data_IF_864672359217
#
_entry.id   IF_864672359217
#
_cell.length_a   1.000
_cell.length_b   1.000
_cell.length_c   1.000
_cell.angle_alpha   90.00
_cell.angle_beta   90.00
_cell.angle_gamma   90.00
#
_symmetry.space_group_name_H-M   'P 1'
#
loop_
_entity.id
_entity.type
_entity.pdbx_description
1 polymer ?
#
# COMPACT_ATOMS: atom_id res chain seq x y z
N UNK A 1 5.42 -20.56 -6.10
CA UNK A 1 5.62 -20.34 -4.98
C UNK A 1 4.65 -19.69 -4.14
N UNK A 2 4.58 -20.22 -2.55
CA UNK A 2 3.49 -19.30 -2.02
C UNK A 2 4.31 -18.70 -0.97
N UNK A 3 4.08 -17.24 -0.53
CA UNK A 3 5.02 -16.95 0.81
C UNK A 3 4.01 -16.28 1.80
N UNK A 4 3.86 -16.59 2.73
CA UNK A 4 3.12 -16.62 3.78
C UNK A 4 3.52 -14.88 4.33
N UNK A 5 2.87 -14.19 4.23
CA UNK A 5 2.93 -13.21 4.96
C UNK A 5 2.36 -12.56 5.96
N UNK A 6 2.34 -12.09 6.72
CA UNK A 6 1.06 -11.80 7.94
C UNK A 6 -0.30 -11.37 7.42
N UNK A 7 0.45 -10.10 6.29
CA UNK A 7 -1.04 -9.82 5.37
C UNK A 7 -1.57 -11.14 4.27
N UNK A 8 -1.16 -12.39 4.32
CA UNK A 8 -1.87 -13.76 3.91
C UNK A 8 -1.20 -14.09 2.72
N UNK A 9 -1.35 -15.10 1.97
CA UNK A 9 -0.48 -15.99 1.07
C UNK A 9 -0.29 -15.00 0.46
N UNK A 10 0.60 -14.76 -0.22
CA UNK A 10 0.81 -13.62 -1.07
C UNK A 10 1.53 -14.56 -2.52
N UNK A 11 0.81 -14.77 -3.49
CA UNK A 11 1.16 -16.04 -4.62
C UNK A 11 2.54 -15.72 -5.38
N UNK A 12 3.56 -15.79 -5.36
CA UNK A 12 4.46 -15.41 -6.00
C UNK A 12 4.73 -16.04 -7.48
N UNK A 13 3.73 -16.81 -7.65
CA UNK A 13 3.70 -17.47 -9.00
C UNK A 13 5.03 -17.81 -9.48
N UNK A 14 5.50 -17.71 -10.65
CA UNK A 14 6.90 -17.82 -11.19
C UNK A 14 7.65 -16.74 -10.69
N UNK A 15 8.83 -17.31 -10.15
CA UNK A 15 9.70 -16.42 -9.30
C UNK A 15 11.28 -16.38 -10.43
N UNK A 16 11.56 -15.55 -10.85
CA UNK A 16 12.95 -15.57 -11.38
C UNK A 16 13.82 -14.32 -10.37
N UNK A 17 14.80 -14.88 -10.40
CA UNK A 17 16.62 -14.02 -9.57
C UNK A 17 17.58 -14.27 -10.45
N UNK A 18 18.23 -12.85 -10.03
CA UNK A 18 19.34 -13.05 -10.48
C UNK A 18 20.09 -12.38 -9.66
N UNK A 19 21.36 -13.15 -9.44
CA UNK A 19 22.40 -12.59 -8.20
C UNK A 19 23.47 -11.15 -9.27
N UNK A 20 24.06 -10.23 -8.60
CA UNK A 20 25.20 -9.67 -9.19
C UNK A 20 26.17 -10.01 -8.85
N UNK A 21 27.06 -10.95 -9.12
CA UNK A 21 28.36 -12.10 -8.97
C UNK A 21 29.10 -10.45 -8.16
N UNK A 22 29.50 -9.62 -8.78
CA UNK A 22 30.59 -8.81 -8.40
C UNK A 22 30.39 -7.66 -7.19
N UNK A 23 29.16 -8.07 -6.77
CA UNK A 23 28.25 -6.83 -5.55
C UNK A 23 28.74 -7.95 -4.34
N UNK A 24 29.47 -8.89 -4.56
CA UNK A 24 30.04 -9.72 -3.49
C UNK A 24 31.06 -9.36 -2.73
N UNK A 25 31.95 -8.83 -3.98
CA UNK A 25 33.38 -8.29 -3.71
C UNK A 25 33.58 -6.93 -3.05
N UNK A 26 32.32 -6.19 -2.92
CA UNK A 26 32.25 -5.29 -2.02
C UNK A 26 31.25 -5.51 -0.84
N UNK A 27 31.53 -6.84 -0.38
CA UNK A 27 30.32 -6.99 0.57
C UNK A 27 28.90 -6.49 0.46
N UNK A 28 28.40 -6.29 -0.42
CA UNK A 28 26.90 -5.41 -0.31
C UNK A 28 25.82 -6.66 -1.97
N UNK A 29 25.66 -7.72 -1.48
CA UNK A 29 25.36 -8.25 -2.30
C UNK A 29 24.00 -7.86 -2.73
N UNK A 30 23.58 -8.27 -4.34
CA UNK A 30 22.55 -7.42 -4.80
C UNK A 30 21.94 -8.60 -5.82
N UNK A 31 20.56 -8.52 -5.30
CA UNK A 31 19.68 -9.59 -6.04
C UNK A 31 18.62 -8.60 -6.83
N UNK A 32 18.35 -8.81 -7.98
CA UNK A 32 17.20 -8.45 -9.08
C UNK A 32 15.82 -10.00 -8.70
N UNK A 33 14.91 -9.19 -8.47
CA UNK A 33 13.63 -10.52 -8.06
C UNK A 33 12.86 -9.96 -9.49
N UNK A 34 12.12 -10.85 -10.00
CA UNK A 34 10.68 -10.43 -10.59
C UNK A 34 10.02 -11.84 -10.46
N UNK A 35 8.73 -11.35 -10.56
CA UNK A 35 7.68 -12.48 -9.81
C UNK A 35 6.29 -12.28 -10.39
N UNK A 36 5.76 -13.38 -11.54
CA UNK A 36 4.88 -12.73 -11.85
C UNK A 36 3.56 -13.82 -11.99
N UNK A 37 2.65 -13.66 -11.23
CA UNK A 37 1.20 -14.59 -11.46
C UNK A 37 -0.07 -14.03 -11.57
N UNK A 38 -0.47 -14.16 -12.49
CA UNK A 38 -1.78 -13.65 -13.30
C UNK A 38 -1.80 -11.90 -13.39
N UNK A 39 -2.95 -11.86 -12.96
CA UNK A 39 -2.53 -10.22 -12.75
C UNK A 39 -1.70 -9.40 -11.40
N UNK A 40 -0.69 -10.37 -10.94
CA UNK A 40 0.00 -10.08 -9.75
C UNK A 40 1.10 -9.79 -10.28
N UNK A 41 1.91 -9.03 -9.79
CA UNK A 41 3.55 -8.85 -10.53
C UNK A 41 4.58 -8.10 -9.15
N UNK A 42 5.67 -8.67 -9.24
CA UNK A 42 6.20 -8.07 -8.45
C UNK A 42 7.81 -7.64 -8.90
N UNK A 43 8.53 -6.24 -8.98
CA UNK A 43 10.03 -6.06 -9.61
C UNK A 43 10.64 -5.47 -8.60
N UNK A 44 11.52 -5.87 -8.31
CA UNK A 44 12.24 -4.93 -7.00
C UNK A 44 14.26 -5.25 -7.49
N UNK A 45 14.83 -4.40 -6.81
CA UNK A 45 16.24 -4.86 -7.06
C UNK A 45 16.51 -4.67 -5.62
N UNK A 46 17.09 -5.81 -5.01
CA UNK A 46 17.47 -5.76 -3.48
C UNK A 46 19.09 -5.97 -3.13
N UNK A 47 19.78 -4.73 -2.24
CA UNK A 47 20.93 -4.74 -1.97
C UNK A 47 21.06 -4.84 -0.46
N UNK A 48 21.57 -5.86 0.14
CA UNK A 48 21.76 -5.90 1.80
C UNK A 48 23.18 -5.46 1.99
N UNK A 49 23.37 -4.39 2.77
CA UNK A 49 24.24 -3.39 3.45
C UNK A 49 24.44 -4.10 5.21
N UNK A 50 25.68 -5.25 5.47
CA UNK A 50 25.55 -5.38 6.46
C UNK A 50 24.25 -6.55 7.00
N UNK A 51 24.44 -6.67 8.21
CA UNK A 51 23.36 -7.68 8.53
C UNK A 51 22.28 -7.54 8.31
N UNK A 52 22.01 -6.03 8.99
CA UNK A 52 20.43 -5.53 9.17
C UNK A 52 20.14 -4.53 8.05
N UNK A 53 21.17 -3.91 6.91
CA UNK A 53 20.20 -2.98 6.25
C UNK A 53 19.76 -3.73 5.07
N UNK A 54 18.52 -3.47 4.18
CA UNK A 54 18.50 -3.78 3.26
C UNK A 54 17.91 -2.70 2.60
N UNK A 55 18.28 -2.01 1.57
CA UNK A 55 18.02 -1.13 0.93
C UNK A 55 17.09 -1.87 -0.68
N UNK A 56 15.89 -1.76 -1.35
CA UNK A 56 15.13 -2.20 -2.17
C UNK A 56 15.28 -0.67 -3.23
N UNK A 57 15.50 -1.14 -4.25
CA UNK A 57 15.56 -0.07 -5.45
C UNK A 57 14.49 -0.79 -6.69
N UNK A 58 13.69 0.44 -7.54
CA UNK A 58 13.20 -0.11 -8.67
C UNK A 58 12.38 -1.05 -8.40
N UNK A 59 11.50 -0.58 -7.20
CA UNK A 59 10.43 -1.38 -6.89
C UNK A 59 8.99 -1.16 -7.67
N UNK A 60 8.33 -2.07 -8.27
CA UNK A 60 7.09 -2.13 -8.85
C UNK A 60 6.38 -3.06 -8.73
N UNK A 61 5.15 -2.76 -7.74
CA UNK A 61 4.28 -3.92 -7.32
C UNK A 61 2.96 -3.38 -7.86
N UNK A 62 2.08 -4.49 -8.39
CA UNK A 62 0.92 -4.24 -8.92
C UNK A 62 0.24 -5.85 -7.91
N UNK A 63 -0.73 -5.82 -7.42
CA UNK A 63 -1.52 -6.75 -6.97
C UNK A 63 -3.40 -6.41 -6.74
N UNK A 64 -3.92 -7.47 -6.53
CA UNK A 64 -5.39 -7.26 -6.04
C UNK A 64 -5.65 -6.32 -5.11
N UNK A 65 -6.84 -5.34 -4.99
CA UNK A 65 -6.94 -5.06 -3.24
C UNK A 65 -7.94 -5.68 -3.25
N UNK A 66 -8.39 -6.79 -2.92
CA UNK A 66 -9.00 -8.28 -2.58
C UNK A 66 -7.86 -8.76 -1.51
N UNK A 67 -6.35 -8.66 -1.93
CA UNK A 67 -5.46 -8.54 -0.38
C UNK A 67 -5.73 -7.40 0.86
N UNK A 68 -6.12 -6.08 0.69
CA UNK A 68 -6.20 -5.51 1.88
C UNK A 68 -6.93 -6.04 2.56
N UNK A 69 -8.04 -7.59 2.35
CA UNK A 69 -9.01 -7.94 3.19
C UNK A 69 -8.69 -8.75 4.64
N UNK A 70 -7.42 -9.33 4.27
CA UNK A 70 -5.94 -8.90 5.41
C UNK A 70 -5.90 -7.92 6.96
N UNK A 71 -6.15 -6.77 6.03
CA UNK A 71 -5.75 -5.33 6.76
C UNK A 71 -7.21 -4.98 7.67
N UNK A 72 -8.21 -5.27 6.41
CA UNK A 72 -9.55 -4.90 7.40
C UNK A 72 -10.69 -5.81 7.06
N UNK A 73 -11.25 -6.42 7.56
CA UNK A 73 -12.40 -7.59 7.02
C UNK A 73 -13.66 -6.70 5.95
N UNK A 74 -13.02 -5.73 5.06
CA UNK A 74 -13.69 -5.42 4.08
C UNK A 74 -13.43 -5.93 2.87
N UNK A 75 -14.84 -6.11 2.04
CA UNK A 75 -14.59 -6.97 0.36
C UNK A 75 -13.99 -5.85 -0.23
N UNK A 76 -13.10 -5.33 -0.21
CA UNK A 76 -12.46 -4.37 -1.20
C UNK A 76 -11.97 -5.00 -2.73
N UNK A 77 -11.97 -4.23 -3.75
CA UNK A 77 -11.66 -4.69 -5.16
C UNK A 77 -11.28 -3.45 -6.32
N UNK A 78 -10.26 -3.96 -7.16
CA UNK A 78 -9.95 -2.75 -7.77
C UNK A 78 -8.14 -3.21 -7.99
N UNK A 79 -7.36 -2.75 -8.82
CA UNK A 79 -6.16 -2.75 -8.87
C UNK A 79 -5.68 -1.71 -7.90
N UNK A 80 -4.45 -2.20 -7.49
CA UNK A 80 -3.04 -1.51 -6.73
C UNK A 80 -1.96 -2.04 -7.34
N UNK A 81 -0.92 -0.53 -7.50
CA UNK A 81 0.42 -0.45 -7.80
C UNK A 81 1.15 0.05 -7.00
N UNK A 82 2.38 -0.10 -6.04
CA UNK A 82 3.17 0.50 -5.41
C UNK A 82 4.37 0.49 -6.75
N UNK A 83 5.10 1.49 -6.69
CA UNK A 83 6.15 2.08 -7.11
C UNK A 83 7.08 2.89 -5.91
N UNK A 84 8.30 2.13 -5.79
CA UNK A 84 9.34 3.02 -4.84
C UNK A 84 10.67 3.07 -5.62
N UNK A 85 11.06 4.39 -5.48
CA UNK A 85 12.07 4.91 -6.37
C UNK A 85 13.35 4.07 -5.90
N UNK A 86 13.04 4.50 -3.74
CA UNK A 86 14.50 3.60 -3.14
C UNK A 86 13.43 3.35 -1.86
N UNK A 87 13.71 2.40 -1.34
CA UNK A 87 13.19 1.85 0.37
C UNK A 87 14.22 1.35 0.91
N UNK A 88 14.74 1.83 1.59
CA UNK A 88 16.12 1.51 3.02
C UNK A 88 14.78 1.20 4.22
N UNK A 89 15.51 -0.32 4.64
CA UNK A 89 14.91 -0.53 5.61
C UNK A 89 15.99 -1.14 6.60
N UNK A 90 16.03 -0.70 7.74
CA UNK A 90 16.60 -1.09 8.56
C UNK A 90 16.10 -2.38 10.08
N UNK A 91 16.52 -3.65 10.22
CA UNK A 91 15.62 -4.12 11.27
C UNK A 91 14.32 -4.74 10.94
N UNK A 92 14.23 -4.29 9.38
CA UNK A 92 12.84 -4.92 8.68
C UNK A 92 11.78 -3.60 8.79
N UNK A 93 12.04 -2.26 9.44
CA UNK A 93 11.68 -0.93 9.47
C UNK A 93 12.17 -0.21 8.38
N UNK A 94 10.75 0.73 7.84
CA UNK A 94 11.17 1.70 7.29
C UNK A 94 11.96 2.76 7.43
N UNK A 95 13.30 2.81 6.61
CA UNK A 95 13.83 4.31 7.70
C UNK A 95 13.96 5.56 6.47
N UNK A 96 13.84 4.78 5.21
CA UNK A 96 13.81 6.46 4.20
C UNK A 96 12.98 5.31 3.11
N UNK A 97 12.02 6.05 2.50
CA UNK A 97 11.18 5.50 1.30
C UNK A 97 10.70 7.26 0.51
N UNK A 98 11.01 6.91 -0.86
CA UNK A 98 10.07 7.60 -1.77
C UNK A 98 9.33 6.50 -2.72
N UNK A 99 7.63 6.65 -2.64
CA UNK A 99 7.11 5.14 -3.31
C UNK A 99 5.69 6.57 -3.44
N UNK A 100 4.85 5.98 -4.21
CA UNK A 100 3.63 6.28 -5.23
C UNK A 100 2.95 4.66 -4.94
N UNK A 101 1.56 5.43 -4.40
CA UNK A 101 0.47 3.48 -4.22
C UNK A 101 -0.64 4.41 -5.38
N UNK A 102 -0.66 3.55 -6.17
CA UNK A 102 -2.39 4.04 -6.58
C UNK A 102 -2.98 2.64 -6.51
N UNK A 103 -4.58 3.13 -5.81
CA UNK A 103 -5.90 2.02 -6.45
C UNK A 103 -6.51 2.64 -7.31
N UNK A 104 -6.37 1.43 -8.33
CA UNK A 104 -7.71 2.36 -10.13
C UNK A 104 -8.91 1.09 -9.49
N UNK A 105 -9.61 1.90 -10.32
CA UNK A 105 -11.33 1.51 -10.08
C UNK A 105 -11.57 0.81 -8.90
N UNK A 106 -11.16 1.18 -7.81
CA UNK A 106 -11.45 0.97 -6.82
C UNK A 106 -13.06 0.90 -6.23
N UNK A 107 -13.36 -0.20 -5.90
CA UNK A 107 -15.01 -0.28 -5.46
C UNK A 107 -15.01 -1.33 -4.14
N UNK A 108 -16.45 -1.52 -3.28
CA UNK A 108 -16.49 -2.01 -2.47
C UNK A 108 -17.69 -3.20 -3.29
N UNK A 109 -17.46 -4.15 -2.93
CA UNK A 109 -17.97 -5.24 -3.09
C UNK A 109 -18.93 -5.80 -1.83
N UNK A 110 -20.18 -5.27 -1.98
CA UNK A 110 -20.94 -4.57 -0.87
C UNK A 110 -22.53 -6.16 -0.76
N UNK A 111 -22.76 -5.87 0.00
CA UNK A 111 -24.04 -7.33 0.07
C UNK A 111 -25.24 -6.90 -1.23
N UNK A 112 -25.35 -5.91 -1.51
CA UNK A 112 -26.25 -5.44 -2.53
C UNK A 112 -26.24 -5.47 -4.07
N UNK A 113 -24.47 -5.44 -3.96
CA UNK A 113 -23.67 -5.19 -5.50
C UNK A 113 -22.30 -4.41 -4.83
N UNK A 114 -22.03 -4.32 -6.42
CA UNK A 114 -20.43 -4.02 -6.43
C UNK A 114 -20.92 -2.28 -6.68
N UNK A 115 -20.44 -1.53 -5.39
CA UNK A 115 -20.41 -0.23 -5.50
C UNK A 115 -19.05 0.38 -6.04
N UNK A 116 -18.99 1.43 -7.04
CA UNK A 116 -17.43 2.56 -7.47
C UNK A 116 -17.08 3.19 -6.19
N UNK A 117 -16.00 3.08 -6.17
CA UNK A 117 -15.54 4.13 -5.38
C UNK A 117 -14.70 5.17 -5.46
N UNK A 118 -13.87 4.41 -6.83
CA UNK A 118 -13.08 6.04 -7.42
C UNK A 118 -11.56 5.17 -7.81
N UNK A 119 -10.60 6.12 -7.77
CA UNK A 119 -9.76 5.83 -8.16
C UNK A 119 -8.21 6.95 -7.56
N UNK A 120 -7.19 6.52 -6.63
CA UNK A 120 -6.66 7.14 -5.40
C UNK A 120 -5.48 7.14 -5.52
N UNK A 121 -4.41 7.93 -5.40
CA UNK A 121 -2.77 8.34 -5.26
C UNK A 121 -2.44 8.28 -3.74
N UNK A 122 -1.59 7.82 -3.43
CA UNK A 122 -0.62 7.91 -2.13
C UNK A 122 0.65 8.35 -2.75
N UNK A 123 1.22 9.70 -2.20
CA UNK A 123 2.71 10.51 -2.43
C UNK A 123 3.35 9.60 -1.20
N UNK A 124 3.94 8.91 -1.12
CA UNK A 124 4.86 8.86 0.16
C UNK A 124 6.55 9.23 0.46
N UNK A 125 7.13 9.67 0.88
CA UNK A 125 8.35 10.55 1.62
C UNK A 125 8.64 10.21 2.82
N UNK A 126 10.05 10.56 3.18
CA UNK A 126 10.34 10.11 4.23
C UNK A 126 10.54 11.89 4.56
N UNK A 127 10.42 12.00 6.51
CA UNK A 127 10.05 13.65 6.55
C UNK A 127 11.42 13.57 7.95
N UNK A 128 11.75 12.47 8.29
CA UNK A 128 13.30 12.70 9.21
C UNK A 128 13.20 10.75 9.13
N UNK A 129 14.25 10.59 9.51
CA UNK A 129 14.72 9.36 9.62
C UNK A 129 13.97 8.37 10.37
N UNK A 130 13.38 7.40 9.83
CA UNK A 130 12.42 6.61 10.74
C UNK A 130 10.94 7.20 10.39
N UNK A 131 10.63 8.37 10.36
CA UNK A 131 9.05 9.02 9.89
C UNK A 131 8.66 8.76 8.36
N UNK A 132 8.50 8.34 7.54
CA UNK A 132 7.37 8.53 6.94
C UNK A 132 5.63 9.19 6.74
N UNK A 133 5.69 10.06 6.06
CA UNK A 133 4.57 10.91 5.84
C UNK A 133 3.80 10.88 4.03
N UNK A 134 2.59 10.53 3.81
CA UNK A 134 2.00 10.92 2.46
C UNK A 134 0.79 11.88 2.45
N UNK A 135 0.43 12.17 1.48
CA UNK A 135 -0.64 12.93 0.87
C UNK A 135 -1.13 11.37 0.28
N UNK A 136 -2.50 11.52 0.38
CA UNK A 136 -4.15 10.78 -0.16
C UNK A 136 -4.78 11.47 -1.08
N UNK A 137 -4.96 11.08 -1.88
CA UNK A 137 -5.65 12.44 -3.06
C UNK A 137 -6.38 11.39 -4.47
N UNK A 138 -7.76 12.12 -4.23
CA UNK A 138 -8.55 11.42 -5.79
C UNK A 138 -8.02 11.85 -6.99
N UNK A 139 -8.00 10.66 -7.49
CA UNK A 139 -7.53 10.73 -9.21
C UNK A 139 -8.90 10.76 -9.32
N UNK A 140 -10.12 9.61 -9.58
CA UNK A 140 -10.99 10.38 -10.36
C UNK A 140 -12.05 9.23 -9.63
N UNK A 141 -13.56 9.48 -9.86
CA UNK A 141 -14.54 8.54 -9.20
C UNK A 141 -15.55 9.71 -8.62
N UNK A 142 -16.93 8.92 -8.32
CA UNK A 142 -18.02 10.02 -7.13
C UNK A 142 -17.41 9.76 -6.08
N UNK A 143 -16.56 9.19 -5.18
CA UNK A 143 -16.15 9.52 -4.04
C UNK A 143 -14.74 10.08 -3.89
N UNK A 144 -15.24 11.27 -3.25
CA UNK A 144 -13.59 12.08 -2.90
C UNK A 144 -12.74 11.70 -1.71
N UNK A 145 -11.35 11.48 -2.11
CA UNK A 145 -10.82 11.00 -0.67
C UNK A 145 -9.75 12.14 -0.69
N UNK A 146 -9.41 13.02 0.26
CA UNK A 146 -8.09 14.09 0.36
C UNK A 146 -7.86 13.55 2.22
N UNK A 147 -6.31 13.10 1.86
CA UNK A 147 -5.88 12.98 4.03
C UNK A 147 -4.58 12.70 3.83
N UNK A 148 -4.22 12.38 4.74
CA UNK A 148 -2.56 12.04 5.03
C UNK A 148 -2.40 10.91 5.96
N UNK A 149 -1.31 10.19 5.33
CA UNK A 149 -0.73 9.02 6.02
C UNK A 149 0.68 9.51 6.75
N UNK A 150 0.80 8.53 7.91
CA UNK A 150 2.36 8.97 8.73
C UNK A 150 2.55 7.38 9.22
N UNK A 151 3.42 6.90 9.05
CA UNK A 151 4.63 5.57 9.77
C UNK A 151 5.84 6.52 10.28
N UNK A 152 5.46 6.29 11.47
CA UNK A 152 6.72 6.35 12.64
C UNK A 152 6.99 4.39 12.99
N UNK A 153 8.06 4.67 12.40
CA UNK A 153 8.73 2.67 12.60
C UNK A 153 7.45 1.67 12.72
N UNK A 154 6.75 1.36 13.33
CA UNK A 154 5.88 0.29 12.94
C UNK A 154 4.29 1.33 13.07
N UNK A 155 4.32 2.45 14.00
CA UNK A 155 2.60 2.83 14.45
C UNK A 155 2.76 3.35 13.19
N UNK A 156 1.21 3.29 12.50
CA UNK A 156 0.66 4.17 11.36
C UNK A 156 -0.57 4.78 11.91
N UNK A 157 -0.76 5.78 11.14
CA UNK A 157 -1.95 7.20 11.54
C UNK A 157 -2.16 7.39 9.81
N UNK A 158 -3.56 6.82 9.69
CA UNK A 158 -4.25 7.33 8.25
C UNK A 158 -5.22 8.51 8.62
N UNK A 159 -5.71 9.78 8.20
CA UNK A 159 -6.49 10.41 8.40
C UNK A 159 -7.11 10.81 6.70
N UNK A 160 -8.38 10.25 6.73
CA UNK A 160 -9.05 10.75 5.36
C UNK A 160 -10.31 11.72 5.34
N UNK A 161 -10.83 12.54 4.96
CA UNK A 161 -11.88 13.00 4.74
C UNK A 161 -12.35 12.61 3.11
N UNK A 162 -13.71 12.02 3.53
CA UNK A 162 -14.26 11.34 2.58
C UNK A 162 -15.34 12.65 2.08
N UNK A 163 -15.23 12.95 1.06
CA UNK A 163 -16.76 13.68 0.20
C UNK A 163 -17.57 13.11 -0.74
N UNK A 164 -18.27 13.42 -1.38
CA UNK A 164 -18.76 12.98 -2.55
C UNK A 164 -19.81 13.61 -3.44
N UNK A 165 -19.35 14.33 -4.47
CA UNK A 165 -19.81 15.07 -5.04
C UNK A 165 -21.50 15.23 -5.31
N UNK A 166 -22.03 14.12 -5.10
CA UNK A 166 -23.27 13.62 -5.80
C UNK A 166 -24.01 13.36 -4.78
N UNK A 167 -25.42 12.66 -4.66
CA UNK A 167 -25.74 11.92 -3.51
C UNK A 167 -24.94 10.93 -2.77
N UNK A 168 -24.98 10.85 -2.14
CA UNK A 168 -24.24 9.65 -1.17
C UNK A 168 -25.44 8.47 -1.49
N UNK A 169 -24.31 7.37 -1.38
CA UNK A 169 -24.96 6.01 -1.90
C UNK A 169 -25.68 5.53 -0.38
N UNK A 170 -26.71 5.33 0.03
CA UNK A 170 -27.23 5.25 1.24
C UNK A 170 -26.51 3.77 2.07
N UNK A 171 -26.44 2.55 1.52
CA UNK A 171 -25.51 1.59 1.60
C UNK A 171 -24.02 2.05 2.44
N UNK A 172 -23.63 2.70 1.41
CA UNK A 172 -22.21 3.08 2.17
C UNK A 172 -22.24 4.41 2.78
N UNK A 173 -22.98 5.09 3.08
CA UNK A 173 -23.23 6.09 4.48
C UNK A 173 -23.46 5.15 5.53
N UNK A 174 -23.99 4.29 5.26
CA UNK A 174 -24.17 3.32 6.76
C UNK A 174 -23.05 2.72 6.88
N UNK A 175 -22.59 1.65 5.78
CA UNK A 175 -20.93 1.55 6.14
C UNK A 175 -20.10 2.52 6.72
N UNK A 176 -20.29 3.77 6.62
CA UNK A 176 -18.93 5.00 7.03
C UNK A 176 -19.48 5.43 8.14
N UNK A 177 -20.74 5.27 9.00
CA UNK A 177 -21.17 5.94 9.61
C UNK A 177 -20.71 4.74 11.08
N UNK A 178 -20.37 3.76 10.77
CA UNK A 178 -19.79 2.70 11.73
C UNK A 178 -18.38 3.15 11.86
N UNK A 179 -17.80 3.28 10.74
CA UNK A 179 -15.90 3.68 10.26
C UNK A 179 -15.49 4.70 10.96
N UNK A 180 -16.13 5.68 10.88
CA UNK A 180 -16.06 7.10 10.32
C UNK A 180 -16.90 8.17 11.05
N UNK A 181 -16.67 9.42 11.83
CA UNK A 181 -17.39 10.31 12.27
C UNK A 181 -17.69 11.10 11.29
N UNK A 182 -19.16 11.37 11.13
CA UNK A 182 -19.97 12.57 9.95
C UNK A 182 -18.91 14.00 10.61
N UNK A 183 -19.17 14.26 9.39
CA UNK A 183 -19.01 15.69 9.82
C UNK A 183 -19.48 16.70 8.62
N UNK A 184 -19.18 18.11 8.98
CA UNK A 184 -20.58 19.21 7.52
C UNK A 184 -20.02 18.83 6.37
N UNK A 185 -18.87 18.02 6.16
CA UNK A 185 -18.56 18.36 4.29
C UNK A 185 -18.82 16.71 3.68
N UNK A 186 -18.81 15.93 5.02
CA UNK A 186 -18.72 14.15 4.56
C UNK A 186 -18.48 13.33 6.08
N UNK A 187 -17.14 12.71 5.95
CA UNK A 187 -16.78 11.27 6.62
C UNK A 187 -15.25 12.01 6.99
N UNK A 188 -15.28 11.98 8.58
CA UNK A 188 -14.21 12.04 8.66
C UNK A 188 -13.46 10.47 9.30
N UNK A 189 -12.62 9.87 8.44
CA UNK A 189 -12.16 8.57 8.46
C UNK A 189 -11.42 8.25 8.79
N UNK A 190 -10.74 7.68 10.52
CA UNK A 190 -9.52 7.55 10.67
C UNK A 190 -9.25 6.25 11.15
N UNK A 191 -7.87 5.92 10.91
CA UNK A 191 -7.58 4.28 11.30
C UNK A 191 -5.63 4.88 11.77
N UNK A 192 -5.69 3.96 12.92
CA UNK A 192 -4.47 4.13 13.71
C UNK A 192 -4.43 2.66 13.77
N UNK A 193 -2.67 2.34 13.81
CA UNK A 193 -2.64 0.88 14.11
C UNK A 193 -0.64 0.39 14.32
N UNK A 194 -0.80 -0.45 14.31
CA UNK A 194 0.84 -1.21 14.24
C UNK A 194 0.71 -2.22 13.33
N UNK A 195 2.00 -2.15 12.10
CA UNK A 195 2.54 -3.00 11.32
C UNK A 195 2.65 -4.91 12.23
N UNK A 196 2.32 -5.72 11.28
CA UNK A 196 2.81 -6.56 12.53
C UNK A 196 4.05 -7.56 12.39
N UNK A 197 3.95 -8.52 13.17
CA UNK A 197 5.55 -8.75 13.48
C UNK A 197 6.30 -9.84 12.63
#
# INVERSE_FOLDING_TARGET
>A
MRVATDAGILHLGEVTWSLRPLSLLVAAPTLRIHSRWSDQELAAVITWRGEREVILSDVEARFDAALLRHLAPIALSGRMTAQAERLQLRDGLPLQATARLTWQQAAWDSPQGLLPLGSYAADIQDTAPGVLAGTIVTLAGPLRAEGELQLRQRDYSIAILLTHDEAWDPLLQEALALLARPVAAGYDLRLDGSLPQ
#
